data_IF_931966745814
#
_entry.id   IF_931966745814
#
_cell.length_a   1.000
_cell.length_b   1.000
_cell.length_c   1.000
_cell.angle_alpha   90.00
_cell.angle_beta   90.00
_cell.angle_gamma   90.00
#
_symmetry.space_group_name_H-M   'P 1'
#
loop_
_entity.id
_entity.type
_entity.pdbx_description
1 polymer ?
#
# COMPACT_ATOMS: atom_id res chain seq x y z
N UNK A 1 -5.52 35.31 14.36
CA UNK A 1 -5.63 34.33 13.14
C UNK A 1 -4.47 33.70 12.99
N UNK A 2 -3.23 34.26 12.76
CA UNK A 2 -2.03 33.49 12.76
C UNK A 2 -1.44 32.97 14.10
N UNK A 3 -1.84 32.83 14.68
CA UNK A 3 -1.78 31.95 16.16
C UNK A 3 -2.14 30.50 16.07
N UNK A 4 -3.59 30.55 15.79
CA UNK A 4 -4.38 29.83 15.14
C UNK A 4 -3.85 28.57 13.75
N UNK A 5 -3.25 29.53 12.78
CA UNK A 5 -2.61 29.10 11.58
C UNK A 5 -0.92 28.29 12.05
N UNK A 6 -0.92 28.49 13.02
CA UNK A 6 0.77 27.99 13.16
C UNK A 6 0.55 26.55 13.84
N UNK A 7 -0.30 26.15 14.24
CA UNK A 7 -0.80 24.98 15.03
C UNK A 7 -1.14 24.07 14.13
N UNK A 8 -2.67 25.09 13.24
CA UNK A 8 -3.24 24.22 11.93
C UNK A 8 -2.51 23.44 11.01
N UNK A 9 -1.61 24.72 10.44
CA UNK A 9 -0.91 24.28 9.01
C UNK A 9 0.45 23.33 9.04
N UNK A 10 0.96 22.78 10.00
CA UNK A 10 1.83 22.08 10.48
C UNK A 10 1.41 20.82 10.88
N UNK A 11 0.28 20.67 11.12
CA UNK A 11 -0.56 19.35 11.35
C UNK A 11 -1.14 19.18 10.10
N UNK A 12 -1.89 20.00 9.25
CA UNK A 12 -2.17 19.41 7.90
C UNK A 12 -1.27 18.73 6.96
N UNK A 13 0.03 19.83 6.64
CA UNK A 13 1.09 19.51 5.94
C UNK A 13 1.84 17.80 6.56
N UNK A 14 1.73 17.95 7.91
CA UNK A 14 1.73 16.47 8.38
C UNK A 14 1.06 15.20 8.31
N UNK A 15 -0.02 15.75 8.22
CA UNK A 15 -1.32 14.35 8.01
C UNK A 15 -0.90 14.42 5.53
N UNK A 16 -0.89 15.21 5.44
CA UNK A 16 -0.85 14.87 3.67
C UNK A 16 0.53 14.67 3.28
N UNK A 17 1.29 15.17 4.52
CA UNK A 17 2.85 14.05 3.95
C UNK A 17 3.09 12.59 4.58
N UNK A 18 2.22 12.16 5.97
CA UNK A 18 2.21 10.64 6.04
C UNK A 18 1.16 9.88 5.03
N UNK A 19 -0.18 10.78 4.46
CA UNK A 19 -0.91 9.81 3.58
C UNK A 19 -0.26 9.99 2.27
N UNK A 20 0.71 10.36 1.73
CA UNK A 20 1.50 10.19 0.60
C UNK A 20 2.40 9.50 0.71
N UNK A 21 3.10 9.34 1.57
CA UNK A 21 4.71 8.36 1.97
C UNK A 21 4.60 7.36 2.30
N UNK A 22 4.50 6.42 1.66
CA UNK A 22 4.41 4.88 1.26
C UNK A 22 4.99 4.15 2.50
N UNK A 23 6.06 4.38 3.35
CA UNK A 23 6.17 3.78 4.66
C UNK A 23 5.10 3.78 5.50
N UNK A 24 4.68 5.43 5.53
CA UNK A 24 3.44 5.29 6.95
C UNK A 24 2.62 5.52 6.04
N UNK A 25 2.08 5.82 5.04
CA UNK A 25 0.70 5.69 4.13
C UNK A 25 0.04 3.76 4.62
N UNK A 26 0.49 3.12 4.58
CA UNK A 26 -0.35 1.53 4.81
C UNK A 26 -0.01 1.59 6.33
N UNK A 27 0.49 2.32 7.16
CA UNK A 27 0.51 2.02 8.89
C UNK A 27 -0.53 2.87 9.15
N UNK A 28 -0.68 3.92 8.78
CA UNK A 28 -2.15 4.90 9.33
C UNK A 28 -3.00 4.72 9.04
N UNK A 29 -3.31 3.79 8.25
CA UNK A 29 -4.72 3.29 7.88
C UNK A 29 -5.19 2.31 8.98
N UNK A 30 -4.50 1.42 9.88
CA UNK A 30 -4.39 0.87 10.58
C UNK A 30 -5.27 1.65 11.59
N UNK A 31 -4.77 2.37 11.90
CA UNK A 31 -4.64 3.39 13.22
C UNK A 31 -5.50 4.31 13.62
N UNK A 32 -6.18 4.19 14.76
CA UNK A 32 -7.08 4.78 15.22
C UNK A 32 -6.52 6.38 14.75
N UNK A 33 -8.26 7.14 14.83
CA UNK A 33 -7.87 8.54 14.56
C UNK A 33 -7.28 9.30 15.49
N UNK A 34 -6.74 9.44 16.58
CA UNK A 34 -6.22 9.74 17.86
C UNK A 34 -4.69 9.62 17.06
N UNK A 35 -4.07 8.03 17.31
CA UNK A 35 -2.98 7.93 16.71
C UNK A 35 -2.21 8.57 15.47
N UNK A 36 -2.98 8.91 14.41
CA UNK A 36 -3.27 9.46 13.34
C UNK A 36 -2.99 11.11 13.19
N UNK A 37 -3.64 11.78 14.12
CA UNK A 37 -3.52 13.39 14.99
C UNK A 37 -2.12 13.23 15.51
N UNK A 38 -1.79 12.36 16.24
CA UNK A 38 -0.35 12.74 16.85
C UNK A 38 1.00 12.65 15.80
N UNK A 39 0.98 11.37 15.20
CA UNK A 39 1.69 10.84 14.10
C UNK A 39 1.77 12.16 12.86
N UNK A 40 0.16 12.97 12.08
CA UNK A 40 0.83 13.45 11.36
C UNK A 40 0.84 15.12 12.38
N UNK A 41 0.96 15.36 13.60
CA UNK A 41 1.30 16.52 14.63
C UNK A 41 3.63 16.21 14.65
N UNK A 42 3.57 15.06 14.65
CA UNK A 42 4.65 14.38 14.75
C UNK A 42 5.71 14.89 13.35
N UNK A 43 5.54 14.66 12.48
CA UNK A 43 5.58 14.64 10.84
C UNK A 43 6.05 16.28 10.47
N UNK A 44 4.34 17.15 11.10
CA UNK A 44 4.10 18.46 10.50
C UNK A 44 5.24 19.22 11.38
N UNK A 45 5.83 18.68 12.38
CA UNK A 45 6.63 19.85 13.34
C UNK A 45 7.61 20.10 12.39
N UNK A 46 8.54 18.74 12.24
CA UNK A 46 9.71 18.64 11.24
C UNK A 46 9.58 19.03 10.18
N UNK A 47 8.60 19.18 9.37
CA UNK A 47 8.55 20.19 8.21
C UNK A 47 8.19 21.22 9.03
N UNK A 48 7.84 21.61 9.39
CA UNK A 48 7.65 23.10 9.60
C UNK A 48 9.19 23.49 10.71
N UNK A 49 10.17 23.21 10.87
CA UNK A 49 11.25 23.12 11.26
C UNK A 49 12.27 22.93 9.64
N UNK A 50 12.10 22.29 9.06
CA UNK A 50 12.93 22.11 7.39
C UNK A 50 12.39 23.63 7.10
N UNK A 51 10.80 23.66 6.76
CA UNK A 51 10.49 25.43 6.18
C UNK A 51 11.17 26.54 7.08
N UNK A 52 11.11 26.25 8.17
CA UNK A 52 11.95 27.60 8.86
C UNK A 52 13.55 27.46 8.56
N UNK A 53 13.67 26.26 8.32
CA UNK A 53 15.68 26.78 8.01
C UNK A 53 15.47 26.85 6.47
N UNK A 54 14.48 26.34 5.38
CA UNK A 54 15.12 27.18 4.49
C UNK A 54 14.73 28.56 4.09
N UNK A 55 13.59 28.79 4.43
CA UNK A 55 13.30 29.85 4.63
C UNK A 55 14.71 30.97 4.70
N UNK A 56 15.11 30.75 6.32
CA UNK A 56 16.10 31.56 7.00
C UNK A 56 16.82 31.47 6.20
N UNK A 57 17.18 30.40 5.60
CA UNK A 57 18.66 29.96 4.24
C UNK A 57 18.38 31.05 2.79
N UNK A 58 17.25 30.86 2.67
CA UNK A 58 16.90 31.95 1.63
C UNK A 58 16.20 32.90 1.95
N UNK A 59 16.52 33.46 2.65
CA UNK A 59 15.94 34.64 2.89
C UNK A 59 16.59 35.88 2.45
N UNK A 60 17.94 36.02 2.38
CA UNK A 60 18.60 37.21 1.03
C UNK A 60 18.03 37.06 -0.19
N UNK A 61 17.78 35.83 -0.62
CA UNK A 61 17.00 35.70 -2.10
C UNK A 61 15.69 35.87 -2.38
N UNK A 62 15.04 35.86 -1.14
CA UNK A 62 13.44 36.09 -1.10
C UNK A 62 13.28 37.58 -0.74
N UNK A 63 13.64 38.40 -0.73
CA UNK A 63 13.71 39.80 -0.42
C UNK A 63 12.01 40.27 -1.33
N UNK A 64 12.63 39.85 -2.72
CA UNK A 64 11.54 40.95 -3.42
C UNK A 64 9.95 39.93 -2.97
N UNK A 65 10.12 38.48 -2.84
CA UNK A 65 8.72 37.93 -2.68
C UNK A 65 8.38 38.27 -0.98
N UNK A 66 8.75 38.68 -0.52
CA UNK A 66 8.62 39.14 0.78
C UNK A 66 8.12 40.66 1.17
N UNK A 67 8.29 41.58 0.50
CA UNK A 67 8.31 42.60 -0.05
C UNK A 67 6.83 42.84 -0.68
N UNK A 68 6.49 42.07 -1.92
CA UNK A 68 5.50 41.50 -2.02
C UNK A 68 4.27 41.17 -1.49
N UNK A 69 4.27 40.06 -0.30
CA UNK A 69 3.70 39.48 0.83
C UNK A 69 3.52 40.70 1.76
N UNK A 70 4.10 41.03 2.19
CA UNK A 70 3.93 42.07 2.77
C UNK A 70 3.03 43.59 2.61
N UNK A 71 3.09 44.18 1.42
CA UNK A 71 2.42 44.61 0.86
C UNK A 71 1.10 43.78 0.54
N UNK A 72 0.53 42.74 0.13
CA UNK A 72 -0.52 42.25 0.13
C UNK A 72 -1.36 41.96 1.73
N UNK A 73 -0.69 41.80 2.60
CA UNK A 73 -0.94 41.60 3.92
C UNK A 73 -1.36 43.03 4.33
N UNK A 74 -0.71 43.86 4.50
CA UNK A 74 -1.06 45.13 4.37
C UNK A 74 -2.28 45.83 3.97
N UNK A 75 -2.74 45.28 2.51
CA UNK A 75 -4.28 45.78 1.88
C UNK A 75 -5.18 44.73 2.58
N UNK A 76 -4.71 44.20 3.05
CA UNK A 76 -6.06 42.62 3.15
C UNK A 76 -6.66 43.12 4.85
N UNK A 77 -5.89 43.99 5.24
CA UNK A 77 -6.31 43.99 6.90
C UNK A 77 -6.47 43.01 7.61
N UNK A 78 -5.91 41.64 7.31
CA UNK A 78 -6.37 40.46 8.32
C UNK A 78 -5.59 40.60 9.31
N UNK A 79 -4.36 41.39 9.85
CA UNK A 79 -3.64 41.09 10.72
C UNK A 79 -3.14 42.73 10.92
N UNK A 80 -3.87 43.02 12.24
CA UNK A 80 -3.75 44.31 13.20
C UNK A 80 -2.47 43.91 13.39
N UNK A 81 -1.08 44.54 13.22
CA UNK A 81 0.33 44.80 13.70
C UNK A 81 0.32 45.87 14.93
N UNK A 82 -0.61 45.20 16.15
CA UNK A 82 -0.07 45.64 17.28
C UNK A 82 1.77 45.46 17.45
N UNK A 83 2.03 46.43 17.36
CA UNK A 83 3.23 46.72 17.77
C UNK A 83 4.29 45.60 18.54
N UNK A 84 5.29 45.41 17.56
CA UNK A 84 6.45 44.43 18.40
C UNK A 84 6.63 43.33 16.92
N UNK A 85 8.04 43.57 16.62
CA UNK A 85 9.46 42.58 16.63
C UNK A 85 8.71 41.25 15.30
N UNK A 86 8.17 40.88 15.31
CA UNK A 86 7.25 39.76 14.43
C UNK A 86 7.23 40.21 12.75
N UNK A 87 8.24 39.74 11.44
CA UNK A 87 7.74 39.36 10.41
C UNK A 87 6.72 38.99 9.93
N UNK A 88 5.47 39.41 9.65
CA UNK A 88 4.29 38.53 9.96
C UNK A 88 4.33 37.93 8.32
N UNK A 89 4.62 38.47 7.52
CA UNK A 89 5.13 37.68 5.99
C UNK A 89 6.19 36.89 6.22
N UNK A 90 7.16 36.78 6.92
CA UNK A 90 7.96 35.72 6.95
C UNK A 90 7.41 34.40 7.17
N UNK A 91 6.43 34.92 8.45
CA UNK A 91 5.96 33.27 8.92
C UNK A 91 4.77 32.91 7.73
N UNK A 92 4.20 34.03 7.30
CA UNK A 92 2.87 33.37 5.91
C UNK A 92 4.00 32.58 5.17
N UNK A 93 5.14 32.85 4.58
CA UNK A 93 5.96 32.36 3.93
C UNK A 93 6.41 31.14 4.38
N UNK A 94 6.71 30.68 5.72
CA UNK A 94 7.26 29.83 6.07
C UNK A 94 6.13 28.45 6.63
N UNK A 95 4.76 29.02 6.81
CA UNK A 95 3.45 28.11 6.52
C UNK A 95 3.61 27.69 5.55
N UNK A 96 3.65 28.50 4.59
CA UNK A 96 3.13 28.11 2.88
C UNK A 96 4.52 27.29 2.47
N UNK A 97 5.71 27.31 2.75
CA UNK A 97 6.54 26.39 2.51
C UNK A 97 6.55 25.19 2.93
N UNK A 98 6.03 24.69 4.88
CA UNK A 98 5.75 24.00 5.78
C UNK A 98 3.94 23.07 4.73
N UNK A 99 3.51 23.69 4.38
CA UNK A 99 2.21 23.10 3.53
C UNK A 99 2.69 22.38 2.23
N UNK A 100 3.58 23.21 1.48
CA UNK A 100 3.96 22.41 0.29
C UNK A 100 5.16 21.44 0.44
N UNK A 101 6.06 21.54 1.16
CA UNK A 101 6.57 20.09 1.44
C UNK A 101 5.57 18.98 2.17
N UNK A 102 4.35 19.45 2.86
CA UNK A 102 3.63 18.61 2.82
C UNK A 102 3.05 17.70 2.13
N UNK A 103 2.98 18.26 1.08
CA UNK A 103 2.01 18.12 -0.02
C UNK A 103 3.19 17.01 -1.31
N UNK A 104 4.38 17.42 -1.43
CA UNK A 104 5.40 17.44 -2.09
C UNK A 104 6.13 16.21 -1.46
N UNK A 105 6.72 16.25 -0.35
CA UNK A 105 7.73 15.53 0.67
C UNK A 105 7.67 14.07 0.46
N UNK A 106 6.87 13.51 0.93
CA UNK A 106 6.02 12.06 0.58
C UNK A 106 6.44 11.39 -0.78
N UNK A 107 5.98 11.50 -1.99
CA UNK A 107 6.44 11.62 -3.24
C UNK A 107 7.96 11.67 -3.43
N UNK A 108 8.96 12.49 -2.87
CA UNK A 108 10.03 12.98 -3.28
C UNK A 108 10.21 11.60 -2.41
N UNK A 109 10.29 11.60 -1.29
CA UNK A 109 10.66 10.27 -0.39
C UNK A 109 10.38 8.83 -1.25
N UNK A 110 9.37 9.13 -1.50
CA UNK A 110 9.29 7.62 -2.45
C UNK A 110 9.78 7.51 -4.09
N UNK A 111 9.92 8.55 -4.56
CA UNK A 111 11.51 8.32 -5.01
C UNK A 111 12.50 7.90 -4.44
N UNK A 112 13.09 8.32 -3.64
CA UNK A 112 14.27 8.16 -2.88
C UNK A 112 14.22 6.37 -2.97
N UNK A 113 12.65 5.93 -2.37
CA UNK A 113 12.79 4.92 -1.67
C UNK A 113 12.79 4.00 -2.91
N UNK A 114 12.24 4.28 -3.92
CA UNK A 114 12.28 3.33 -5.61
C UNK A 114 13.31 3.23 -5.70
N UNK A 115 14.38 4.02 -5.94
CA UNK A 115 15.86 4.02 -6.21
C UNK A 115 16.77 3.10 -5.74
N UNK A 116 16.36 2.99 -3.89
CA UNK A 116 17.16 2.39 -3.36
C UNK A 116 16.76 0.75 -2.92
N UNK A 117 15.65 0.38 -3.45
CA UNK A 117 14.73 -1.16 -3.65
C UNK A 117 15.06 -1.92 -4.85
N UNK A 118 15.23 -0.84 -5.86
CA UNK A 118 15.78 -1.46 -7.28
C UNK A 118 17.12 -2.11 -7.36
N UNK A 119 17.09 -3.23 -8.02
CA UNK A 119 18.32 -3.68 -8.76
C UNK A 119 19.04 -3.24 -9.23
N UNK A 120 20.50 -2.67 -9.92
CA UNK A 120 21.62 -2.42 -10.44
C UNK A 120 20.76 -2.67 -11.99
N UNK A 121 20.72 -4.37 -11.42
CA UNK A 121 20.19 -5.10 -13.11
C UNK A 121 18.87 -4.65 -13.40
N UNK A 122 17.76 -4.55 -12.67
CA UNK A 122 16.79 -4.13 -13.18
C UNK A 122 16.54 -2.77 -13.56
N UNK A 123 17.02 -1.74 -13.23
CA UNK A 123 17.19 -0.07 -13.73
C UNK A 123 18.57 -0.67 -14.77
N UNK A 124 19.14 -1.10 -15.26
CA UNK A 124 19.71 -1.50 -16.53
C UNK A 124 18.86 -1.91 -17.53
N UNK A 125 18.16 -2.81 -17.15
CA UNK A 125 17.04 -3.04 -18.25
C UNK A 125 15.68 -2.04 -18.73
N UNK A 126 15.49 -1.91 -17.71
CA UNK A 126 14.52 0.00 -17.53
C UNK A 126 14.84 0.69 -18.81
N UNK A 127 16.02 1.30 -18.16
CA UNK A 127 17.39 1.84 -19.09
C UNK A 127 17.08 1.76 -20.66
N UNK A 128 17.75 0.83 -21.04
CA UNK A 128 17.49 -0.43 -21.87
C UNK A 128 16.40 -0.26 -22.55
N UNK A 129 15.39 -0.84 -22.28
CA UNK A 129 13.37 -0.51 -23.03
C UNK A 129 13.24 0.57 -23.15
N UNK A 130 13.47 1.69 -22.29
CA UNK A 130 13.06 3.56 -22.69
C UNK A 130 13.75 3.92 -23.92
N UNK A 131 15.41 3.39 -24.07
CA UNK A 131 15.32 4.07 -25.11
C UNK A 131 15.28 2.86 -26.40
N UNK A 132 15.00 1.50 -26.89
CA UNK A 132 14.49 0.86 -27.58
C UNK A 132 12.62 1.15 -27.88
N UNK A 133 12.05 1.81 -26.91
CA UNK A 133 10.62 1.38 -26.84
C UNK A 133 10.09 3.10 -26.93
N UNK A 134 10.81 3.64 -26.91
CA UNK A 134 10.62 5.39 -26.46
C UNK A 134 9.18 5.06 -25.17
N UNK A 135 8.97 4.29 -24.55
CA UNK A 135 7.78 3.92 -23.51
C UNK A 135 7.54 4.95 -22.67
N UNK A 136 6.81 5.96 -22.23
CA UNK A 136 6.70 6.80 -21.82
C UNK A 136 6.50 6.69 -20.15
N UNK A 137 5.83 4.74 -19.74
CA UNK A 137 5.57 4.08 -18.64
C UNK A 137 6.86 4.43 -17.64
N UNK A 138 8.33 4.22 -17.86
CA UNK A 138 9.24 4.33 -16.89
C UNK A 138 8.93 4.48 -15.69
N UNK A 139 8.93 5.77 -15.90
CA UNK A 139 8.76 6.29 -14.08
C UNK A 139 7.82 5.49 -13.21
N UNK A 140 6.39 5.18 -14.06
CA UNK A 140 5.46 4.77 -13.07
C UNK A 140 5.96 3.10 -12.64
N UNK A 141 6.94 3.24 -13.84
CA UNK A 141 7.33 1.33 -13.49
C UNK A 141 8.65 1.56 -11.95
N UNK A 142 9.32 2.63 -11.93
CA UNK A 142 10.59 2.25 -11.16
C UNK A 142 9.42 3.20 -9.67
N UNK A 143 8.95 4.22 -10.12
CA UNK A 143 7.75 4.71 -8.82
C UNK A 143 6.88 3.42 -8.09
N UNK A 144 6.72 2.47 -9.12
CA UNK A 144 6.05 0.96 -8.35
C UNK A 144 6.63 0.48 -7.61
N UNK A 145 8.16 0.08 -7.64
CA UNK A 145 8.81 -0.31 -6.68
C UNK A 145 9.02 -0.03 -5.19
N UNK A 146 8.94 1.61 -5.16
CA UNK A 146 8.71 2.15 -3.83
C UNK A 146 7.41 1.72 -2.76
N UNK A 147 6.26 1.24 -3.19
CA UNK A 147 4.99 0.78 -3.32
C UNK A 147 5.47 -0.57 -2.71
N UNK A 148 5.95 -1.56 -3.69
CA UNK A 148 6.11 -2.82 -3.10
C UNK A 148 7.04 -3.10 -2.08
N UNK A 149 8.05 -2.43 -1.84
CA UNK A 149 9.08 -2.81 -0.75
C UNK A 149 8.67 -1.77 0.35
N UNK A 150 7.76 -0.83 0.38
CA UNK A 150 6.79 -0.49 1.63
C UNK A 150 6.21 -0.89 2.28
N UNK A 151 5.07 -1.93 0.82
CA UNK A 151 3.95 -2.77 1.60
C UNK A 151 4.56 -3.77 2.25
N UNK A 152 5.60 -5.02 1.61
CA UNK A 152 6.51 -5.54 2.26
C UNK A 152 6.46 -5.25 3.65
N UNK A 153 7.68 -3.96 3.92
CA UNK A 153 7.98 -3.72 5.52
C UNK A 153 6.65 -3.29 6.22
N UNK A 154 5.40 -3.12 5.86
CA UNK A 154 4.62 -2.93 6.40
C UNK A 154 4.16 -4.21 7.05
N UNK A 155 3.95 -4.90 6.12
CA UNK A 155 3.00 -6.30 6.37
C UNK A 155 4.23 -7.04 7.73
N UNK A 156 5.44 -6.86 7.25
CA UNK A 156 6.30 -7.36 8.45
C UNK A 156 6.38 -6.72 9.96
N UNK A 157 5.78 -5.25 10.37
CA UNK A 157 6.43 -4.92 10.93
C UNK A 157 4.73 -5.04 11.71
N UNK A 158 3.68 -5.33 11.36
CA UNK A 158 2.18 -5.42 11.34
C UNK A 158 2.03 -7.04 12.07
N UNK A 159 3.33 -7.84 11.73
CA UNK A 159 3.46 -8.70 12.17
C UNK A 159 1.75 -9.80 11.52
N UNK A 160 1.39 -9.59 10.75
CA UNK A 160 0.10 -10.71 10.46
C UNK A 160 0.89 -11.84 9.77
N UNK A 161 0.72 -12.78 10.27
CA UNK A 161 1.21 -14.26 9.63
C UNK A 161 0.33 -14.55 8.32
N UNK A 162 -1.07 -14.21 8.43
CA UNK A 162 -1.85 -14.16 6.87
C UNK A 162 -1.44 -13.58 5.95
N UNK A 163 -1.18 -12.36 5.83
CA UNK A 163 -0.74 -10.87 4.61
C UNK A 163 0.95 -12.08 4.58
N UNK A 164 1.86 -12.29 5.08
CA UNK A 164 2.68 -13.16 4.97
C UNK A 164 2.75 -14.59 3.85
N UNK A 165 2.06 -15.07 4.54
CA UNK A 165 1.59 -16.43 3.60
C UNK A 165 1.16 -15.64 2.38
N UNK A 166 -0.26 -14.73 1.92
CA UNK A 166 -0.47 -14.56 0.78
C UNK A 166 0.67 -13.56 -0.05
N UNK A 167 1.35 -12.92 0.94
CA UNK A 167 2.46 -12.44 0.25
C UNK A 167 3.01 -13.11 -0.48
N UNK A 168 3.72 -14.44 0.22
CA UNK A 168 4.38 -15.62 -0.49
C UNK A 168 3.87 -15.93 -1.83
N UNK A 169 2.39 -15.96 -1.46
CA UNK A 169 1.60 -16.77 -2.68
C UNK A 169 1.58 -15.92 -4.10
N UNK A 170 1.74 -14.30 -3.83
CA UNK A 170 1.82 -13.59 -4.47
C UNK A 170 3.25 -13.56 -5.41
N UNK A 171 4.35 -13.75 -4.53
CA UNK A 171 5.91 -13.20 -4.78
C UNK A 171 6.12 -14.80 -5.80
N UNK A 172 5.36 -15.56 -5.23
CA UNK A 172 6.28 -16.97 -6.09
C UNK A 172 4.98 -17.69 -6.92
N UNK A 173 3.54 -16.80 -6.96
CA UNK A 173 2.91 -17.51 -8.46
C UNK A 173 2.58 -18.61 -7.73
N UNK A 174 2.34 -18.61 -6.33
CA UNK A 174 1.94 -20.38 -5.99
C UNK A 174 0.18 -20.12 -5.54
N UNK A 175 -0.39 -20.56 -5.41
CA UNK A 175 -2.11 -20.97 -5.25
C UNK A 175 -2.24 -21.42 -3.60
N UNK A 176 -2.70 -21.05 -3.09
CA UNK A 176 -3.21 -21.07 -1.74
C UNK A 176 -4.39 -21.84 -1.70
N UNK A 177 -4.40 -22.67 -0.27
CA UNK A 177 -5.61 -23.53 -0.07
C UNK A 177 -6.27 -22.36 0.97
N UNK A 178 -7.53 -22.51 1.05
CA UNK A 178 -8.15 -21.99 1.88
C UNK A 178 -9.43 -22.68 2.71
N UNK A 179 -9.46 -22.81 4.00
CA UNK A 179 -10.39 -23.49 4.58
C UNK A 179 -11.48 -22.81 5.38
N UNK A 180 -12.42 -22.38 5.24
CA UNK A 180 -13.59 -22.24 5.33
C UNK A 180 -14.14 -22.46 6.90
N UNK A 181 -14.59 -22.14 7.63
CA UNK A 181 -15.36 -22.30 9.05
C UNK A 181 -16.66 -23.40 8.95
N UNK A 182 -17.33 -23.07 7.74
CA UNK A 182 -17.82 -24.08 7.54
C UNK A 182 -17.59 -25.57 7.13
N UNK A 183 -16.24 -25.70 6.54
CA UNK A 183 -15.65 -26.92 5.91
C UNK A 183 -15.55 -26.33 4.73
N UNK A 184 -16.20 -25.90 4.16
CA UNK A 184 -15.71 -25.53 2.49
C UNK A 184 -14.01 -25.19 2.52
N UNK A 185 -13.83 -25.62 1.24
CA UNK A 185 -12.23 -25.55 0.81
C UNK A 185 -12.15 -25.05 -0.46
N UNK A 186 -11.17 -23.74 -0.65
CA UNK A 186 -10.69 -23.13 -2.23
C UNK A 186 -9.60 -23.69 -2.11
N UNK A 187 -8.97 -24.29 -3.13
CA UNK A 187 -7.88 -23.83 -3.98
C UNK A 187 -7.75 -23.12 -5.12
N UNK A 188 -7.08 -21.75 -5.04
CA UNK A 188 -7.17 -20.73 -6.53
C UNK A 188 -5.77 -19.79 -5.66
N UNK A 189 -5.38 -18.99 -7.07
CA UNK A 189 -4.68 -17.73 -6.52
C UNK A 189 -5.39 -16.80 -6.14
N UNK A 190 -4.47 -16.30 -5.45
CA UNK A 190 -5.07 -14.78 -4.94
C UNK A 190 -4.67 -13.57 -5.61
N UNK A 191 -5.96 -13.03 -6.16
CA UNK A 191 -6.55 -12.54 -6.91
C UNK A 191 -6.53 -10.24 -6.33
N UNK A 192 -7.01 -10.60 -5.31
CA UNK A 192 -7.38 -9.82 -4.41
C UNK A 192 -6.89 -9.85 -2.52
N UNK A 193 -6.29 -9.40 -1.72
CA UNK A 193 -6.15 -9.23 -0.64
C UNK A 193 -5.13 -8.35 0.13
N UNK A 194 -4.66 -7.48 -0.57
CA UNK A 194 -3.63 -6.55 -0.13
C UNK A 194 -3.49 -5.72 -0.59
N UNK A 195 -4.72 -4.75 0.24
CA UNK A 195 -4.26 -3.47 0.73
C UNK A 195 -4.58 -3.15 2.32
N UNK A 196 -3.24 -3.38 2.85
CA UNK A 196 -3.06 -3.24 4.34
C UNK A 196 -4.03 -2.51 4.91
N UNK A 197 -4.59 -1.52 4.38
CA UNK A 197 -5.78 -0.67 4.94
C UNK A 197 -7.19 -0.22 3.90
N UNK A 198 -7.53 -1.40 3.11
CA UNK A 198 -8.83 -1.35 3.37
C UNK A 198 -9.22 -2.34 4.71
N UNK A 199 -9.94 -1.65 5.18
CA UNK A 199 -10.83 -1.94 6.04
C UNK A 199 -11.64 -3.30 5.66
N UNK A 200 -11.59 -4.00 4.37
CA UNK A 200 -12.40 -5.14 3.84
C UNK A 200 -11.44 -5.93 4.34
N UNK A 201 -11.54 -6.54 5.50
CA UNK A 201 -11.00 -8.13 6.03
C UNK A 201 -11.85 -9.02 5.24
N UNK A 202 -11.75 -9.03 3.83
CA UNK A 202 -11.86 -10.24 2.91
C UNK A 202 -10.68 -10.61 2.26
N UNK A 203 -10.97 -12.06 1.78
CA UNK A 203 -9.99 -12.93 1.09
C UNK A 203 -10.20 -12.91 -0.77
N UNK A 204 -9.98 -12.68 -1.58
CA UNK A 204 -10.18 -12.96 -3.11
C UNK A 204 -9.45 -14.05 -3.32
N UNK A 205 -9.82 -14.91 -3.78
CA UNK A 205 -9.34 -16.07 -4.76
C UNK A 205 -9.99 -16.39 -6.15
N UNK A 206 -8.93 -16.51 -7.20
CA UNK A 206 -9.37 -17.14 -8.20
C UNK A 206 -9.70 -18.75 -8.37
N UNK A 207 -10.29 -19.11 -7.80
CA UNK A 207 -10.53 -20.98 -7.67
C UNK A 207 -9.94 -21.70 -8.95
N UNK A 208 -8.97 -22.61 -8.73
CA UNK A 208 -8.82 -23.91 -9.94
C UNK A 208 -9.72 -24.82 -9.60
N UNK A 209 -9.98 -25.51 -8.02
CA UNK A 209 -10.67 -26.64 -7.47
C UNK A 209 -11.29 -26.06 -6.45
N UNK A 210 -12.50 -26.84 -5.75
CA UNK A 210 -13.31 -26.73 -4.66
C UNK A 210 -13.74 -27.83 -3.98
N UNK A 211 -13.80 -27.59 -2.95
CA UNK A 211 -14.09 -29.16 -2.27
C UNK A 211 -14.49 -28.56 -0.71
N UNK A 212 -14.59 -29.52 -0.05
CA UNK A 212 -14.96 -29.63 1.54
C UNK A 212 -14.02 -30.50 2.20
N UNK A 213 -14.23 -30.66 3.67
CA UNK A 213 -13.23 -31.31 4.39
C UNK A 213 -14.35 -32.19 4.85
N UNK A 214 -14.32 -33.58 4.98
CA UNK A 214 -15.47 -34.28 5.36
C UNK A 214 -15.11 -34.15 6.98
N UNK A 215 -16.23 -34.59 7.73
CA UNK A 215 -16.55 -34.51 9.27
C UNK A 215 -15.72 -35.47 10.01
N UNK A 216 -15.52 -36.72 9.20
CA UNK A 216 -14.79 -37.91 9.80
C UNK A 216 -13.60 -37.97 9.27
N UNK A 217 -12.56 -37.31 9.51
CA UNK A 217 -10.86 -37.53 9.88
C UNK A 217 -10.60 -36.64 8.54
N UNK A 218 -11.43 -35.20 8.60
CA UNK A 218 -10.98 -33.87 8.16
C UNK A 218 -10.44 -33.79 6.91
N UNK A 219 -10.35 -35.42 6.26
CA UNK A 219 -9.91 -35.10 4.86
C UNK A 219 -10.29 -34.35 3.81
N UNK A 220 -9.47 -33.56 3.04
CA UNK A 220 -9.90 -32.83 1.56
C UNK A 220 -10.63 -33.74 0.67
N UNK A 221 -12.37 -33.20 0.45
CA UNK A 221 -12.70 -33.72 -0.72
C UNK A 221 -12.48 -32.59 -1.67
N UNK A 222 -12.59 -33.04 -2.72
CA UNK A 222 -12.81 -32.17 -4.67
C UNK A 222 -13.85 -32.61 -5.09
N UNK A 223 -14.22 -31.07 -5.09
CA UNK A 223 -15.63 -31.52 -5.93
C UNK A 223 -15.94 -30.94 -7.14
N UNK A 224 -15.58 -29.42 -7.24
CA UNK A 224 -15.59 -28.93 -8.29
C UNK A 224 -14.17 -28.29 -9.12
N UNK A 225 -13.68 -28.68 -10.22
CA UNK A 225 -12.76 -28.41 -10.70
C UNK A 225 -13.26 -27.20 -11.82
N UNK A 226 -12.76 -25.87 -11.64
CA UNK A 226 -12.52 -24.43 -12.31
C UNK A 226 -12.02 -24.66 -13.82
N UNK A 227 -10.94 -24.99 -13.20
CA UNK A 227 -9.65 -25.31 -14.59
C UNK A 227 -10.19 -26.00 -15.75
N UNK A 228 -11.01 -26.59 -15.41
CA UNK A 228 -11.73 -27.57 -16.55
C UNK A 228 -12.78 -26.77 -17.21
N UNK A 229 -13.32 -25.75 -17.15
CA UNK A 229 -14.41 -24.91 -17.36
C UNK A 229 -13.77 -23.79 -17.53
N UNK A 230 -12.82 -23.17 -17.51
CA UNK A 230 -12.07 -22.45 -17.93
C UNK A 230 -10.66 -22.71 -18.36
N UNK A 231 -11.01 -23.41 -19.56
CA UNK A 231 -10.03 -24.50 -20.73
C UNK A 231 -11.57 -24.57 -21.32
N UNK A 232 -12.47 -24.53 -21.66
CA UNK A 232 -13.55 -24.69 -22.48
C UNK A 232 -13.94 -22.85 -23.26
N UNK A 233 -13.74 -21.97 -22.35
CA UNK A 233 -13.92 -20.45 -22.42
C UNK A 233 -13.71 -20.15 -23.74
N UNK A 234 -12.20 -20.85 -24.04
CA UNK A 234 -11.81 -20.47 -25.86
C UNK A 234 -11.59 -21.40 -26.90
N UNK A 235 -12.84 -22.91 -26.44
CA UNK A 235 -12.89 -23.70 -27.64
C UNK A 235 -14.62 -24.18 -27.62
N UNK A 236 -15.21 -23.27 -26.60
CA UNK A 236 -16.64 -23.57 -26.87
C UNK A 236 -17.60 -22.27 -27.30
N UNK A 237 -18.22 -22.64 -28.41
CA UNK A 237 -18.80 -20.84 -28.57
C UNK A 237 -19.91 -20.25 -28.10
N UNK A 238 -20.51 -20.90 -27.16
CA UNK A 238 -21.61 -21.15 -26.05
C UNK A 238 -20.62 -20.13 -24.99
N UNK A 239 -19.79 -20.60 -24.23
CA UNK A 239 -19.28 -20.20 -23.28
C UNK A 239 -17.81 -19.20 -23.70
N UNK A 240 -17.85 -18.42 -24.83
CA UNK A 240 -16.81 -17.61 -25.62
C UNK A 240 -16.43 -16.17 -24.44
N UNK A 241 -18.14 -15.49 -24.07
CA UNK A 241 -17.84 -14.54 -23.62
C UNK A 241 -18.13 -14.44 -22.32
N UNK A 242 -17.40 -15.75 -21.15
CA UNK A 242 -17.07 -15.76 -20.08
C UNK A 242 -15.57 -15.37 -20.16
N UNK A 243 -15.10 -15.09 -18.87
CA UNK A 243 -13.34 -15.00 -18.28
C UNK A 243 -13.13 -15.74 -17.26
N UNK A 244 -12.08 -15.78 -16.73
CA UNK A 244 -11.88 -16.31 -15.44
C UNK A 244 -11.81 -15.44 -14.47
N UNK A 245 -11.88 -13.97 -14.45
CA UNK A 245 -12.71 -13.01 -13.44
C UNK A 245 -13.32 -13.29 -12.84
N UNK A 246 -15.00 -13.37 -13.68
CA UNK A 246 -16.10 -13.61 -13.40
C UNK A 246 -16.49 -14.42 -12.66
N UNK A 247 -15.54 -15.31 -12.22
CA UNK A 247 -15.51 -16.37 -11.01
C UNK A 247 -14.57 -16.27 -9.69
N UNK A 248 -14.02 -14.93 -9.55
CA UNK A 248 -13.75 -14.79 -8.55
C UNK A 248 -14.91 -14.81 -7.22
N UNK A 249 -14.20 -15.83 -6.48
CA UNK A 249 -14.75 -15.57 -4.91
C UNK A 249 -14.21 -14.66 -3.85
N UNK A 250 -14.83 -14.37 -2.98
CA UNK A 250 -14.68 -13.36 -1.77
C UNK A 250 -15.77 -13.64 -0.39
N UNK A 251 -14.60 -13.91 0.68
CA UNK A 251 -14.95 -13.93 1.83
C UNK A 251 -14.47 -13.36 2.62
N UNK A 252 -15.38 -13.22 3.74
CA UNK A 252 -14.36 -12.61 5.03
C UNK A 252 -13.18 -13.25 5.68
N UNK A 253 -12.40 -12.66 6.10
CA UNK A 253 -11.32 -13.02 6.83
C UNK A 253 -11.91 -13.96 8.46
N UNK A 254 -12.53 -13.12 9.01
CA UNK A 254 -13.13 -14.17 10.09
C UNK A 254 -13.94 -14.96 9.94
N UNK A 255 -13.93 -16.31 8.35
CA UNK A 255 -14.46 -17.14 8.26
C UNK A 255 -14.04 -17.90 7.92
N UNK A 256 -11.89 -17.06 7.66
CA UNK A 256 -11.27 -18.50 7.17
C UNK A 256 -10.32 -19.28 8.93
N UNK A 257 -10.62 -20.21 8.72
CA UNK A 257 -9.83 -20.90 9.60
C UNK A 257 -8.43 -21.75 9.17
N UNK A 258 -8.10 -21.71 8.15
CA UNK A 258 -6.68 -21.79 7.44
C UNK A 258 -6.21 -21.29 6.28
N UNK A 259 -5.58 -20.77 6.16
CA UNK A 259 -5.00 -20.88 5.09
C UNK A 259 -2.89 -21.01 4.47
N UNK A 260 -3.02 -21.86 3.69
CA UNK A 260 -1.48 -22.28 3.45
C UNK A 260 -1.14 -22.47 2.32
N UNK A 261 0.27 -21.59 1.83
CA UNK A 261 0.43 -22.11 -0.04
C UNK A 261 0.07 -24.15 -0.40
N UNK A 262 -0.38 -24.20 -1.32
CA UNK A 262 -0.54 -25.34 -2.04
C UNK A 262 -0.04 -25.38 -3.18
N UNK A 263 0.15 -26.73 -3.30
CA UNK A 263 1.22 -27.71 -4.43
C UNK A 263 0.19 -29.01 -4.60
N UNK A 264 -0.44 -28.95 -5.77
CA UNK A 264 -1.07 -30.68 -6.05
C UNK A 264 -0.34 -31.73 -5.89
N UNK A 265 1.11 -31.69 -6.46
CA UNK A 265 1.59 -32.71 -6.67
C UNK A 265 2.38 -33.03 -5.45
N UNK A 266 2.83 -32.21 -4.00
CA UNK A 266 2.62 -32.55 -2.96
C UNK A 266 1.98 -32.72 -2.34
N UNK A 267 0.59 -31.88 -2.28
CA UNK A 267 -0.65 -32.68 -1.73
C UNK A 267 -0.79 -34.24 -2.44
N UNK A 268 -0.66 -34.95 -3.28
CA UNK A 268 -0.53 -36.54 -3.67
C UNK A 268 0.86 -37.20 -2.86
N UNK A 269 1.71 -36.76 -3.07
CA UNK A 269 2.86 -37.08 -2.57
C UNK A 269 2.52 -37.49 -0.94
N UNK A 270 1.80 -36.71 -0.28
CA UNK A 270 1.38 -37.00 1.30
C UNK A 270 0.20 -37.52 1.34
N UNK A 271 -0.56 -38.11 0.00
CA UNK A 271 -1.02 -39.62 0.38
C UNK A 271 -1.26 -40.66 -0.12
N UNK A 272 0.27 -40.39 -1.08
CA UNK A 272 0.33 -41.78 -0.89
C UNK A 272 1.35 -42.33 0.10
N UNK A 273 2.67 -41.60 0.46
CA UNK A 273 3.26 -41.73 1.76
C UNK A 273 2.51 -41.87 2.93
N UNK A 274 1.36 -42.53 3.13
CA UNK A 274 1.02 -43.03 3.90
C UNK A 274 1.95 -44.09 5.20
N UNK A 275 2.71 -44.14 6.36
CA UNK A 275 3.34 -45.21 7.10
C UNK A 275 1.76 -46.00 7.32
N UNK A 276 2.45 -47.68 6.43
CA UNK A 276 1.45 -48.40 6.76
C UNK A 276 0.96 -48.18 8.06
N UNK A 277 -0.26 -48.19 8.86
CA UNK A 277 -0.66 -48.73 9.82
C UNK A 277 -0.62 -50.15 10.00
N UNK A 278 0.47 -50.32 10.83
CA UNK A 278 0.40 -51.67 11.01
C UNK A 278 -0.18 -51.78 12.50
N UNK A 279 -1.56 -52.72 12.54
CA UNK A 279 -2.66 -53.00 13.49
C UNK A 279 -1.57 -53.48 15.03
N UNK A 280 -1.02 -53.22 15.84
CA UNK A 280 -0.64 -53.78 17.24
C UNK A 280 -1.81 -54.13 17.69
#
# INVERSE_FOLDING_TARGET
>A
MLKAALAFVPLLAGYLFVSTWHETRYLIKREDSQKLYIRAAFWGIWLFLLALALTVCANPYLESLLAFLRAGVGQAGLLEEKGGKVDTAFWVLVLAATLVLGLIGGYVLNWFLAFKSISTKELFRLAVRRIKSRDARLFSLIYEYSNRAALKRAIHLLNSDLDLILMRALEQSMPICVTLGHGKVYVGYVTGAIDPGDKRDMLRILPFVSGYRASDGLKMHFTTWYTTVYQRFTKDETLSHLNPELFEVVFPLSEVKSVNLFDIRAYQAFQEDKPSTTPD
#
